data_IF_500253921952
#
_entry.id   IF_500253921952
#
_cell.length_a   1.000
_cell.length_b   1.000
_cell.length_c   1.000
_cell.angle_alpha   90.00
_cell.angle_beta   90.00
_cell.angle_gamma   90.00
#
_symmetry.space_group_name_H-M   'P 1'
#
loop_
_entity.id
_entity.type
_entity.pdbx_description
1 polymer ?
#
# COMPACT_ATOMS: atom_id res chain seq x y z
N UNK A 1 -26.57 -2.47 -9.08
CA UNK A 1 -25.66 -3.85 -8.64
C UNK A 1 -24.67 -4.07 -6.99
N UNK A 2 -25.23 -4.92 -6.58
CA UNK A 2 -25.55 -5.29 -4.98
C UNK A 2 -23.64 -6.10 -4.93
N UNK A 3 -22.20 -5.42 -4.49
CA UNK A 3 -21.01 -6.22 -4.41
C UNK A 3 -20.77 -6.45 -2.93
N UNK A 4 -20.62 -7.47 -2.21
CA UNK A 4 -20.04 -7.91 -0.81
C UNK A 4 -18.38 -7.40 -1.15
N UNK A 5 -18.04 -5.92 -0.77
CA UNK A 5 -16.47 -5.93 -0.60
C UNK A 5 -15.96 -6.48 0.88
N UNK A 6 -15.67 -7.69 0.91
CA UNK A 6 -15.04 -8.30 1.95
C UNK A 6 -13.56 -8.09 2.24
N UNK A 7 -13.41 -7.53 3.68
CA UNK A 7 -12.11 -7.65 4.16
C UNK A 7 -12.08 -8.50 5.55
N UNK A 8 -11.35 -9.24 5.96
CA UNK A 8 -11.69 -10.29 7.17
C UNK A 8 -10.12 -9.28 7.90
N UNK A 9 -10.16 -9.67 9.19
CA UNK A 9 -9.64 -8.91 9.75
C UNK A 9 -9.69 -7.10 9.91
N UNK A 10 -10.54 -6.64 9.61
CA UNK A 10 -10.40 -5.45 9.07
C UNK A 10 -9.80 -3.75 10.84
N UNK A 11 -10.26 -4.70 11.90
CA UNK A 11 -9.65 -4.01 12.74
C UNK A 11 -8.04 -4.33 13.17
N UNK A 12 -7.52 -5.26 13.10
CA UNK A 12 -6.57 -5.61 12.98
C UNK A 12 -5.52 -4.34 12.04
N UNK A 13 -5.94 -5.09 10.59
CA UNK A 13 -5.81 -4.17 9.37
C UNK A 13 -5.76 -2.83 9.16
N UNK A 14 -6.59 -1.89 9.95
CA UNK A 14 -6.47 -0.74 9.90
C UNK A 14 -5.61 0.27 9.39
N UNK A 15 -4.31 -0.10 9.95
CA UNK A 15 -2.88 0.75 9.63
C UNK A 15 -2.06 -0.07 8.47
N UNK A 16 -2.89 -0.56 7.60
CA UNK A 16 -2.35 -1.20 6.43
C UNK A 16 -2.89 -0.92 5.45
N UNK A 17 -1.82 -1.04 4.01
CA UNK A 17 -1.84 -0.22 3.06
C UNK A 17 -3.49 -0.91 2.35
N UNK A 18 -3.60 -2.51 2.75
CA UNK A 18 -5.13 -3.50 2.63
C UNK A 18 -6.25 -2.82 2.81
N UNK A 19 -6.32 -2.22 3.80
CA UNK A 19 -7.18 -1.60 4.42
C UNK A 19 -7.33 -0.19 3.70
N UNK A 20 -6.40 0.54 3.18
CA UNK A 20 -5.98 2.14 3.16
C UNK A 20 -6.86 1.66 1.57
N UNK A 21 -6.50 0.79 0.79
CA UNK A 21 -6.73 -0.02 -0.98
C UNK A 21 -8.51 -0.32 -0.80
N UNK A 22 -9.09 -0.89 0.50
CA UNK A 22 -10.64 -1.12 0.74
C UNK A 22 -10.91 -0.03 0.76
N UNK A 23 -10.61 1.06 1.28
CA UNK A 23 -11.06 2.23 1.97
C UNK A 23 -11.34 3.37 0.73
N UNK A 24 -10.52 2.73 -0.45
CA UNK A 24 -10.51 3.60 -1.46
C UNK A 24 -11.19 2.80 -2.31
N UNK A 25 -11.34 1.66 -2.40
CA UNK A 25 -12.18 0.94 -3.47
C UNK A 25 -13.61 1.39 -3.30
N UNK A 26 -14.09 1.29 -1.69
CA UNK A 26 -15.66 1.97 -1.20
C UNK A 26 -16.06 3.26 -1.70
N UNK A 27 -15.20 4.35 -1.19
CA UNK A 27 -15.11 5.58 -1.73
C UNK A 27 -15.36 5.72 -3.27
N UNK A 28 -14.03 5.18 -4.00
CA UNK A 28 -14.35 5.20 -5.52
C UNK A 28 -15.59 4.74 -6.13
N UNK A 29 -16.72 3.73 -5.26
CA UNK A 29 -18.05 3.21 -6.13
C UNK A 29 -19.27 3.99 -5.19
N UNK A 30 -18.80 5.07 -4.19
CA UNK A 30 -19.79 5.95 -3.72
C UNK A 30 -20.62 6.52 -4.47
N UNK A 31 -19.92 7.08 -5.69
CA UNK A 31 -20.95 7.68 -7.20
C UNK A 31 -21.37 7.05 -8.11
N UNK A 32 -20.84 5.68 -8.05
CA UNK A 32 -21.55 5.10 -9.19
C UNK A 32 -23.02 3.99 -8.54
N UNK A 33 -23.70 3.28 -9.62
CA UNK A 33 -24.73 2.41 -9.67
C UNK A 33 -24.45 1.46 -8.94
N UNK A 34 -23.09 0.83 -7.92
CA UNK A 34 -22.39 -0.15 -7.10
C UNK A 34 -22.75 -0.02 -6.12
N UNK A 35 -23.87 -0.89 -5.77
CA UNK A 35 -24.11 -0.77 -3.92
C UNK A 35 -23.30 -1.61 -3.12
N UNK A 36 -21.81 -0.66 -2.11
CA UNK A 36 -21.34 -1.93 -1.94
C UNK A 36 -21.67 -2.09 -0.32
N UNK A 37 -22.12 -3.39 -0.36
CA UNK A 37 -21.97 -4.25 1.05
C UNK A 37 -21.21 -4.24 1.55
N UNK A 38 -20.49 -3.81 3.10
CA UNK A 38 -19.69 -4.17 3.88
C UNK A 38 -20.28 -5.30 4.63
N UNK A 39 -18.75 -6.31 5.27
CA UNK A 39 -19.11 -6.83 5.97
C UNK A 39 -19.69 -6.48 7.67
N UNK A 40 -20.20 -6.98 8.42
CA UNK A 40 -20.00 -7.13 9.94
C UNK A 40 -18.90 -7.14 10.75
N UNK A 41 -17.94 -7.55 10.01
CA UNK A 41 -16.82 -7.84 10.88
C UNK A 41 -16.04 -6.67 11.09
N UNK A 42 -16.22 -5.35 10.51
CA UNK A 42 -15.75 -4.31 11.09
C UNK A 42 -15.99 -3.94 12.33
N UNK A 43 -16.67 -4.67 12.63
CA UNK A 43 -17.50 -4.21 13.82
C UNK A 43 -17.11 -5.59 15.25
N UNK A 44 -15.30 -5.76 15.34
CA UNK A 44 -14.89 -6.93 16.16
C UNK A 44 -15.14 -8.28 16.36
N UNK A 45 -15.78 -8.92 15.30
CA UNK A 45 -15.80 -10.07 15.13
C UNK A 45 -14.96 -11.23 15.00
N UNK A 46 -14.14 -11.81 15.60
CA UNK A 46 -12.52 -12.53 15.17
C UNK A 46 -12.73 -12.93 14.25
N UNK A 47 -11.98 -13.38 13.19
CA UNK A 47 -11.55 -13.87 11.82
C UNK A 47 -12.41 -15.48 11.71
N UNK A 48 -12.17 -16.02 12.97
CA UNK A 48 -12.50 -17.45 13.05
C UNK A 48 -13.81 -17.86 13.64
N UNK A 49 -14.36 -16.93 14.45
CA UNK A 49 -15.99 -17.01 14.57
C UNK A 49 -16.49 -16.43 12.85
N UNK A 50 -16.10 -16.11 11.95
CA UNK A 50 -16.45 -15.86 10.70
C UNK A 50 -16.87 -17.46 9.72
N UNK A 51 -15.43 -18.06 10.26
CA UNK A 51 -15.56 -18.86 8.94
C UNK A 51 -16.46 -20.11 9.47
N UNK A 52 -17.19 -20.12 10.75
CA UNK A 52 -18.56 -21.03 10.76
C UNK A 52 -19.55 -20.67 10.46
N UNK A 53 -19.93 -19.81 11.25
CA UNK A 53 -21.29 -19.01 11.29
C UNK A 53 -22.22 -18.77 10.10
N UNK A 54 -20.90 -17.69 9.41
CA UNK A 54 -21.23 -16.86 8.31
C UNK A 54 -21.80 -17.10 7.09
N UNK A 55 -20.90 -18.58 6.79
CA UNK A 55 -21.40 -18.72 5.50
C UNK A 55 -22.97 -19.50 5.01
N UNK A 56 -24.18 -19.34 6.44
CA UNK A 56 -25.05 -19.75 6.17
C UNK A 56 -26.52 -19.35 6.98
N UNK A 57 -26.51 -18.30 7.87
CA UNK A 57 -27.18 -18.17 8.64
C UNK A 57 -27.59 -16.09 8.72
N UNK A 58 -26.48 -15.42 7.90
CA UNK A 58 -26.26 -14.16 8.08
C UNK A 58 -27.38 -13.38 6.62
N UNK A 59 -28.50 -12.76 6.69
CA UNK A 59 -28.95 -11.98 5.22
C UNK A 59 -27.48 -11.38 4.05
N UNK A 60 -26.65 -10.72 5.09
CA UNK A 60 -25.89 -10.05 3.98
C UNK A 60 -25.27 -11.15 2.95
N UNK A 61 -24.97 -12.43 3.39
CA UNK A 61 -24.64 -13.37 2.69
C UNK A 61 -25.38 -13.74 1.36
N UNK A 62 -26.43 -13.36 1.05
CA UNK A 62 -27.65 -13.97 0.81
C UNK A 62 -28.27 -12.89 -0.69
N UNK A 63 -27.64 -12.59 -0.50
CA UNK A 63 -28.38 -10.92 -1.21
C UNK A 63 -27.50 -9.69 -1.51
N UNK A 64 -26.56 -10.42 -2.60
CA UNK A 64 -25.65 -9.96 -3.26
C UNK A 64 -25.29 -10.57 -4.84
N UNK A 65 -24.78 -9.63 -5.66
CA UNK A 65 -24.99 -10.11 -7.10
C UNK A 65 -23.33 -10.50 -7.44
N UNK A 66 -22.11 -9.74 -6.50
CA UNK A 66 -20.42 -10.20 -6.69
C UNK A 66 -20.07 -10.25 -5.45
N UNK A 67 -18.92 -11.46 -5.41
CA UNK A 67 -18.10 -11.81 -4.23
C UNK A 67 -16.67 -10.55 -4.53
N UNK A 68 -16.68 -9.62 -3.66
CA UNK A 68 -15.12 -9.06 -4.33
C UNK A 68 -14.42 -9.43 -2.51
N UNK A 69 -13.44 -10.32 -2.41
CA UNK A 69 -12.28 -10.45 -1.51
C UNK A 69 -10.95 -9.93 -1.60
N UNK A 70 -10.54 -9.49 -0.42
CA UNK A 70 -9.69 -8.52 -0.23
C UNK A 70 -8.45 -9.15 0.12
N UNK A 71 -8.70 -9.98 0.86
CA UNK A 71 -7.87 -10.69 1.98
C UNK A 71 -7.89 -12.47 1.44
N UNK A 72 -6.50 -13.58 2.45
CA UNK A 72 -6.66 -14.46 1.54
C UNK A 72 -6.51 -15.70 3.01
N UNK A 73 -7.74 -15.32 3.95
CA UNK A 73 -7.69 -16.02 5.10
C UNK A 73 -9.21 -16.68 5.10
N UNK A 74 -9.28 -17.38 5.96
CA UNK A 74 -9.94 -18.27 6.06
C UNK A 74 -11.37 -17.87 5.67
N UNK A 75 -11.89 -16.34 6.43
CA UNK A 75 -13.15 -15.98 5.72
C UNK A 75 -13.26 -15.92 4.44
N UNK A 76 -12.09 -15.20 3.62
CA UNK A 76 -12.18 -15.36 2.63
C UNK A 76 -12.40 -16.48 1.64
N UNK A 77 -12.14 -17.42 1.98
CA UNK A 77 -12.07 -18.72 1.67
C UNK A 77 -13.75 -18.86 2.04
N UNK A 78 -14.45 -19.21 2.95
CA UNK A 78 -15.58 -18.79 3.19
C UNK A 78 -16.59 -18.51 2.11
N UNK A 79 -16.18 -17.01 2.02
CA UNK A 79 -17.07 -16.37 1.06
C UNK A 79 -16.80 -17.02 -0.30
N UNK A 80 -15.45 -17.33 -1.03
CA UNK A 80 -15.09 -17.86 -2.11
C UNK A 80 -16.58 -19.22 -2.30
N UNK A 81 -15.89 -20.21 -1.53
CA UNK A 81 -17.08 -21.32 -0.83
C UNK A 81 -18.56 -21.01 -1.19
N UNK A 82 -18.82 -19.93 -0.83
CA UNK A 82 -20.35 -19.62 -0.59
C UNK A 82 -20.24 -18.90 -2.35
N UNK A 83 -19.92 -18.41 -2.87
CA UNK A 83 -20.02 -17.54 -4.08
C UNK A 83 -20.34 -18.94 -4.73
N UNK A 84 -18.99 -19.78 -4.91
CA UNK A 84 -19.03 -20.95 -6.02
C UNK A 84 -20.46 -21.30 -5.89
N UNK A 85 -21.17 -22.33 -4.67
CA UNK A 85 -22.26 -22.77 -4.32
C UNK A 85 -23.09 -22.33 -4.71
N UNK A 86 -23.59 -20.86 -5.20
CA UNK A 86 -24.62 -20.14 -5.38
C UNK A 86 -24.54 -19.59 -7.11
N UNK A 87 -23.41 -20.38 -7.56
CA UNK A 87 -23.17 -19.34 -9.38
C UNK A 87 -23.14 -17.47 -9.09
N UNK A 88 -22.43 -17.71 -8.00
CA UNK A 88 -22.28 -15.70 -7.68
C UNK A 88 -21.14 -15.48 -8.06
N UNK A 89 -20.51 -14.43 -9.29
CA UNK A 89 -19.19 -14.20 -9.40
C UNK A 89 -18.25 -13.86 -8.54
N UNK A 90 -17.00 -14.92 -8.53
CA UNK A 90 -15.98 -13.91 -7.16
C UNK A 90 -15.00 -12.89 -8.00
N UNK A 91 -14.74 -12.32 -7.44
CA UNK A 91 -13.74 -11.50 -7.35
C UNK A 91 -12.67 -11.51 -6.52
N UNK A 92 -11.40 -11.60 -6.83
CA UNK A 92 -10.20 -11.93 -5.96
C UNK A 92 -9.51 -10.61 -5.84
N UNK A 93 -8.85 -10.02 -4.99
CA UNK A 93 -7.80 -8.81 -5.34
C UNK A 93 -6.60 -8.91 -4.76
N UNK A 94 -5.69 -9.46 -5.13
CA UNK A 94 -4.29 -9.72 -5.09
C UNK A 94 -3.22 -8.62 -4.19
N UNK A 95 -3.79 -8.70 -3.29
CA UNK A 95 -2.70 -7.00 -2.29
C UNK A 95 -1.38 -8.16 -1.83
N UNK A 96 -1.57 -9.23 -1.94
CA UNK A 96 0.22 -10.08 -0.97
C UNK A 96 0.43 -10.78 -1.84
N UNK A 97 1.56 -11.39 -2.82
CA UNK A 97 2.29 -11.84 -3.40
C UNK A 97 3.19 -12.62 -2.55
N UNK A 98 3.79 -14.06 -3.34
CA UNK A 98 4.80 -14.58 -2.42
C UNK A 98 6.29 -13.68 -2.32
N UNK A 99 6.29 -12.77 -3.55
CA UNK A 99 7.30 -11.52 -3.62
C UNK A 99 7.60 -10.87 -2.48
N UNK A 100 6.25 -10.32 -2.35
CA UNK A 100 6.18 -9.36 -1.46
C UNK A 100 6.15 -9.40 0.22
N UNK A 101 5.89 -10.80 0.15
CA UNK A 101 5.47 -11.46 1.94
C UNK A 101 6.91 -11.53 2.58
N UNK A 102 7.92 -11.97 0.84
CA UNK A 102 9.74 -12.61 1.45
C UNK A 102 10.28 -10.97 2.61
N UNK A 103 10.55 -11.29 3.59
CA UNK A 103 11.37 -10.15 4.15
C UNK A 103 10.95 -9.22 4.65
N UNK A 104 9.42 -9.61 5.01
CA UNK A 104 8.33 -8.20 5.61
C UNK A 104 8.93 -8.65 7.43
N UNK A 105 8.94 -9.89 7.81
CA UNK A 105 9.04 -10.11 9.13
C UNK A 105 10.15 -11.82 9.53
N UNK A 106 10.59 -11.79 10.60
CA UNK A 106 11.27 -12.70 11.11
C UNK A 106 10.79 -14.14 10.66
N UNK A 107 11.33 -15.03 9.88
CA UNK A 107 10.85 -16.78 9.17
C UNK A 107 9.98 -16.19 8.05
N UNK A 108 9.76 -15.26 7.67
CA UNK A 108 8.67 -15.21 6.18
C UNK A 108 9.10 -15.66 5.06
N UNK A 109 10.31 -15.57 4.80
CA UNK A 109 11.25 -16.30 3.75
C UNK A 109 11.22 -17.98 4.17
N UNK A 110 10.76 -18.26 5.07
CA UNK A 110 10.40 -20.21 5.52
C UNK A 110 9.18 -20.42 5.08
N UNK A 111 8.40 -19.59 5.19
CA UNK A 111 7.06 -19.73 4.90
C UNK A 111 6.71 -19.55 3.75
N UNK A 112 7.01 -18.96 2.81
CA UNK A 112 7.22 -18.18 1.76
C UNK A 112 6.69 -19.03 0.39
N UNK A 113 7.03 -20.40 0.21
CA UNK A 113 7.29 -21.19 -0.41
C UNK A 113 5.74 -21.97 -0.36
N UNK A 114 5.20 -21.88 1.17
CA UNK A 114 3.87 -22.87 1.11
C UNK A 114 2.90 -21.62 1.10
N UNK A 115 3.09 -20.50 1.44
CA UNK A 115 2.01 -19.29 1.15
C UNK A 115 1.99 -19.24 -0.81
N UNK A 116 3.20 -19.31 -1.24
CA UNK A 116 3.25 -19.50 -2.52
C UNK A 116 2.12 -20.20 -3.28
N UNK A 117 2.25 -22.12 -2.60
CA UNK A 117 1.08 -22.83 -2.87
C UNK A 117 -0.13 -22.46 -2.75
N UNK A 118 -0.16 -21.97 -1.11
CA UNK A 118 -1.73 -21.51 -0.81
C UNK A 118 -2.02 -20.51 -1.99
N UNK A 119 -1.14 -19.11 -2.18
CA UNK A 119 -1.60 -18.58 -3.27
C UNK A 119 -2.31 -18.86 -4.60
N UNK A 120 -1.49 -19.69 -5.95
CA UNK A 120 -1.85 -20.80 -6.39
C UNK A 120 -3.41 -20.99 -6.31
N UNK A 121 -3.61 -21.72 -5.22
CA UNK A 121 -4.42 -22.54 -5.18
C UNK A 121 -5.91 -21.30 -4.84
N UNK A 122 -5.68 -20.44 -4.25
CA UNK A 122 -6.89 -19.57 -3.50
C UNK A 122 -7.20 -18.34 -5.14
N UNK A 123 -6.32 -17.89 -5.36
CA UNK A 123 -6.85 -17.29 -6.76
C UNK A 123 -7.43 -17.56 -7.88
N UNK A 124 -6.97 -19.36 -8.27
CA UNK A 124 -7.61 -20.29 -8.78
C UNK A 124 -9.46 -20.35 -8.78
N UNK A 125 -9.53 -19.89 -7.42
CA UNK A 125 -11.21 -19.95 -7.34
C UNK A 125 -12.13 -18.89 -7.97
N UNK A 126 -11.52 -17.62 -8.63
CA UNK A 126 -11.55 -16.42 -8.84
C UNK A 126 -12.34 -16.79 -10.36
N UNK A 127 -13.60 -16.08 -10.52
CA UNK A 127 -13.88 -15.44 -12.06
C UNK A 127 -12.82 -14.36 -12.19
N UNK A 128 -12.68 -13.52 -11.90
CA UNK A 128 -11.52 -12.64 -11.97
C UNK A 128 -10.62 -12.67 -10.60
N UNK A 129 -9.36 -12.41 -11.31
CA UNK A 129 -8.03 -12.06 -10.05
C UNK A 129 -7.76 -10.46 -10.84
N UNK A 130 -7.93 -9.15 -9.37
CA UNK A 130 -7.69 -7.83 -9.69
C UNK A 130 -6.20 -7.95 -9.07
N UNK A 131 -5.74 -7.00 -9.36
CA UNK A 131 -4.07 -6.46 -8.71
C UNK A 131 -3.89 -4.90 -9.14
N UNK A 132 -3.09 -4.81 -7.97
CA UNK A 132 -2.77 -3.00 -8.50
C UNK A 132 -1.62 -2.23 -9.64
N UNK A 133 -0.94 -3.30 -10.29
CA UNK A 133 -0.03 -2.98 -11.39
C UNK A 133 -0.06 -3.58 -12.60
N UNK A 134 0.23 -3.63 -13.65
CA UNK A 134 0.65 -4.65 -14.65
C UNK A 134 2.08 -5.57 -14.32
N UNK A 135 3.02 -4.63 -13.15
CA UNK A 135 4.15 -5.69 -12.80
C UNK A 135 3.57 -6.49 -12.12
N UNK A 136 2.56 -6.65 -11.28
CA UNK A 136 2.01 -7.63 -9.83
C UNK A 136 1.41 -8.53 -10.81
N UNK A 137 0.84 -8.25 -12.17
CA UNK A 137 -0.22 -9.03 -12.64
C UNK A 137 0.73 -9.76 -13.91
N UNK A 138 1.95 -9.39 -13.94
CA UNK A 138 3.26 -10.47 -14.73
C UNK A 138 3.64 -11.11 -13.39
N UNK A 139 3.63 -10.83 -11.97
CA UNK A 139 4.01 -12.06 -11.08
C UNK A 139 3.07 -13.01 -11.12
N UNK A 140 1.49 -12.70 -11.32
CA UNK A 140 0.54 -13.83 -10.82
C UNK A 140 0.18 -14.63 -12.13
N UNK A 141 0.69 -14.16 -13.86
CA UNK A 141 0.89 -14.93 -14.75
C UNK A 141 2.39 -16.03 -14.59
N UNK A 142 2.69 -15.78 -13.39
CA UNK A 142 3.81 -17.01 -13.47
C UNK A 142 2.96 -17.88 -12.53
N UNK A 143 2.21 -17.82 -11.94
CA UNK A 143 1.01 -18.71 -10.91
C UNK A 143 0.59 -19.48 -12.01
N UNK A 144 -0.21 -20.62 -12.37
CA UNK A 144 -1.20 -21.30 -12.63
C UNK A 144 -2.37 -20.44 -11.97
N UNK A 145 -2.89 -20.01 -12.76
CA UNK A 145 -4.21 -19.34 -12.24
C UNK A 145 -4.72 -19.31 -13.38
N UNK A 146 -5.99 -20.26 -14.00
CA UNK A 146 -6.53 -19.91 -15.36
C UNK A 146 -7.91 -18.54 -15.41
N UNK A 147 -8.15 -18.28 -14.26
CA UNK A 147 -8.56 -16.68 -14.10
C UNK A 147 -8.56 -15.65 -14.85
N UNK A 148 -8.83 -14.76 -15.47
CA UNK A 148 -8.33 -13.19 -15.84
C UNK A 148 -7.83 -12.51 -15.03
N UNK A 149 -6.64 -11.96 -15.07
CA UNK A 149 -5.80 -11.38 -14.31
C UNK A 149 -6.03 -9.28 -14.64
N UNK A 150 -6.54 -8.69 -13.84
CA UNK A 150 -6.59 -7.34 -14.67
C UNK A 150 -5.91 -6.72 -13.52
N UNK A 151 -5.26 -5.50 -13.62
CA UNK A 151 -4.74 -4.19 -12.95
C UNK A 151 -5.85 -3.26 -13.04
N UNK A 152 -5.73 -3.05 -11.44
CA UNK A 152 -6.45 -1.97 -11.37
C UNK A 152 -5.76 -1.15 -9.92
N UNK A 153 -5.53 -0.49 -9.83
CA UNK A 153 -4.54 0.85 -9.66
C UNK A 153 -5.69 0.62 -8.09
N UNK A 154 -4.58 0.78 -6.76
CA UNK A 154 -5.43 1.28 -5.44
C UNK A 154 -5.84 2.55 -5.03
N UNK A 155 -5.36 3.23 -6.19
CA UNK A 155 -5.48 4.52 -6.32
C UNK A 155 -5.38 5.65 -4.99
N UNK A 156 -5.57 7.07 -4.91
CA UNK A 156 -5.45 7.91 -4.07
C UNK A 156 -6.64 9.02 -4.02
N UNK A 157 -6.63 8.85 -2.65
CA UNK A 157 -7.69 9.94 -2.18
C UNK A 157 -7.02 10.97 -1.60
N UNK A 158 -7.53 12.03 -2.16
CA UNK A 158 -6.43 13.37 -1.62
C UNK A 158 -7.43 14.26 -0.75
N UNK A 159 -8.85 13.97 -0.64
CA UNK A 159 -9.42 14.68 0.48
C UNK A 159 -8.58 14.50 1.85
N UNK A 160 -8.39 13.24 2.59
CA UNK A 160 -7.69 13.39 3.64
C UNK A 160 -6.48 13.78 3.92
N UNK A 161 -5.42 14.28 2.85
CA UNK A 161 -4.45 14.99 2.73
C UNK A 161 -4.44 16.76 2.83
N UNK A 162 -5.70 16.75 2.68
CA UNK A 162 -5.89 18.45 2.40
C UNK A 162 -5.42 19.09 3.21
N UNK A 163 -5.13 20.29 3.60
CA UNK A 163 -4.64 20.82 4.24
C UNK A 163 -3.04 20.55 5.12
N UNK A 164 -2.51 19.66 4.51
CA UNK A 164 -1.33 19.34 5.66
C UNK A 164 -0.33 19.75 5.55
N UNK A 165 -0.28 21.39 5.12
CA UNK A 165 0.80 22.50 5.05
C UNK A 165 0.72 23.05 6.33
N UNK A 166 -0.44 22.84 7.14
CA UNK A 166 -0.73 23.39 8.27
C UNK A 166 0.09 22.83 9.49
N UNK A 167 0.44 21.65 9.33
CA UNK A 167 1.01 21.01 10.15
C UNK A 167 2.38 20.55 10.81
N UNK A 168 2.96 21.58 9.56
CA UNK A 168 4.55 21.28 9.22
C UNK A 168 5.45 22.27 10.68
N UNK A 169 4.77 22.85 11.55
CA UNK A 169 5.55 23.58 12.41
C UNK A 169 5.37 22.73 13.40
N UNK A 170 4.20 22.04 13.49
CA UNK A 170 4.06 21.06 15.19
C UNK A 170 4.81 20.23 14.74
N UNK A 171 4.79 19.24 13.67
CA UNK A 171 5.45 17.86 13.81
C UNK A 171 6.61 18.23 14.04
N UNK A 172 7.85 19.20 12.84
CA UNK A 172 8.53 19.58 13.08
C UNK A 172 9.51 19.78 14.69
N UNK A 173 8.87 20.36 15.49
CA UNK A 173 9.03 20.63 16.72
C UNK A 173 9.19 19.76 17.26
N UNK A 174 8.04 18.64 17.62
CA UNK A 174 7.61 17.80 17.58
C UNK A 174 8.75 16.47 18.10
N UNK A 175 9.49 16.38 16.61
CA UNK A 175 10.34 15.60 16.21
C UNK A 175 11.47 15.75 16.32
N UNK A 176 11.60 17.00 16.49
CA UNK A 176 13.03 17.81 16.65
C UNK A 176 13.64 17.96 14.86
N UNK A 177 13.26 17.94 14.04
CA UNK A 177 13.60 18.08 12.90
C UNK A 177 13.60 19.24 12.62
N UNK A 178 15.15 19.69 11.62
CA UNK A 178 15.58 20.96 11.07
C UNK A 178 15.97 20.71 10.00
N UNK A 179 16.39 22.20 9.42
CA UNK A 179 16.96 21.72 7.59
C UNK A 179 15.71 21.52 6.92
N UNK A 180 16.57 20.67 5.69
CA UNK A 180 15.76 19.78 4.84
C UNK A 180 15.27 18.61 5.44
N UNK A 181 14.30 18.24 5.56
CA UNK A 181 14.19 16.76 6.12
C UNK A 181 13.66 15.78 5.14
N UNK A 182 14.39 14.43 5.04
CA UNK A 182 13.96 13.65 4.19
C UNK A 182 13.06 12.38 5.00
N UNK A 183 12.19 12.59 4.39
CA UNK A 183 11.16 10.93 5.14
C UNK A 183 10.77 10.20 3.96
N UNK A 184 9.99 9.38 5.35
CA UNK A 184 9.50 7.91 4.60
C UNK A 184 8.16 7.96 5.14
N UNK A 185 7.40 6.80 4.54
CA UNK A 185 5.97 7.01 5.39
C UNK A 185 5.39 5.29 5.27
N UNK A 186 4.92 4.71 6.13
CA UNK A 186 4.61 3.05 6.43
C UNK A 186 5.46 2.29 7.34
N UNK A 187 4.93 1.37 7.68
CA UNK A 187 5.73 0.39 8.58
C UNK A 187 6.70 0.01 7.96
N UNK A 188 7.92 0.26 9.01
CA UNK A 188 9.27 0.15 9.07
C UNK A 188 9.31 -1.43 9.11
N UNK A 189 10.19 -1.66 7.36
CA UNK A 189 10.80 -3.26 6.95
C UNK A 189 11.49 -2.99 6.38
N UNK A 190 12.52 -4.28 6.40
CA UNK A 190 13.56 -4.05 5.61
C UNK A 190 13.39 -3.99 4.04
N UNK A 191 12.22 -4.64 3.76
CA UNK A 191 11.66 -4.77 2.04
C UNK A 191 11.87 -3.29 1.74
N UNK A 192 11.21 -2.00 2.47
CA UNK A 192 10.85 -0.49 2.50
C UNK A 192 12.75 0.12 2.15
N UNK A 193 13.71 -0.60 2.29
CA UNK A 193 14.69 0.00 2.48
C UNK A 193 14.82 0.61 3.21
N UNK A 194 14.85 0.05 4.58
CA UNK A 194 15.19 0.87 6.04
C UNK A 194 16.81 0.83 6.00
N UNK A 195 17.60 -0.12 5.60
CA UNK A 195 19.21 -0.44 5.46
C UNK A 195 19.28 0.93 4.67
N UNK A 196 18.86 0.89 3.40
CA UNK A 196 19.44 2.09 2.70
C UNK A 196 19.09 3.50 2.78
N UNK A 197 17.82 3.66 3.99
CA UNK A 197 17.43 4.53 4.76
C UNK A 197 18.62 5.55 5.90
N UNK A 198 18.97 4.30 6.52
CA UNK A 198 19.72 4.88 7.81
C UNK A 198 21.34 5.05 6.75
N UNK A 199 21.45 4.30 6.57
CA UNK A 199 22.73 4.55 5.58
C UNK A 199 23.08 5.60 4.91
N UNK A 200 22.30 6.40 4.45
CA UNK A 200 21.79 7.31 3.22
C UNK A 200 21.51 8.57 4.97
N UNK A 201 21.12 8.60 5.73
CA UNK A 201 21.40 9.48 6.68
C UNK A 201 23.05 9.27 7.43
N UNK A 202 22.93 8.43 7.54
CA UNK A 202 24.75 8.72 8.12
C UNK A 202 25.95 9.01 7.20
N UNK A 203 25.29 9.28 5.60
CA UNK A 203 26.61 10.05 4.68
C UNK A 203 25.85 11.53 4.27
N UNK A 204 24.95 12.05 5.29
CA UNK A 204 24.60 13.30 4.71
C UNK A 204 24.15 14.12 6.15
N UNK A 205 24.04 15.45 6.38
CA UNK A 205 23.94 16.32 7.43
C UNK A 205 22.15 17.24 7.31
N UNK A 206 21.34 15.77 6.33
CA UNK A 206 19.58 16.27 6.66
C UNK A 206 19.37 15.21 7.50
N UNK A 207 18.18 16.24 7.94
CA UNK A 207 17.02 15.46 8.92
C UNK A 207 16.99 14.26 8.59
N UNK A 208 16.53 13.19 9.22
CA UNK A 208 15.53 11.76 8.16
C UNK A 208 14.36 11.12 9.16
N UNK A 209 13.05 11.70 8.77
CA UNK A 209 12.32 11.21 9.17
C UNK A 209 11.44 9.60 9.12
N UNK A 210 11.15 8.53 9.85
CA UNK A 210 10.15 7.55 9.22
C UNK A 210 9.05 6.96 9.82
N UNK A 211 7.91 7.67 9.64
CA UNK A 211 6.37 7.88 9.87
C UNK A 211 6.06 6.48 9.77
N UNK A 212 5.68 5.65 10.64
CA UNK A 212 4.86 4.15 10.69
C UNK A 212 5.67 3.28 11.83
N UNK A 213 4.78 2.64 12.06
CA UNK A 213 4.75 1.15 12.63
C UNK A 213 6.18 0.76 13.07
N UNK A 214 6.68 -0.02 13.51
CA UNK A 214 7.87 -1.00 13.76
C UNK A 214 7.83 -1.92 15.09
N UNK A 215 8.19 -3.01 14.85
CA UNK A 215 8.26 -4.10 15.66
C UNK A 215 9.40 -4.50 16.50
N UNK A 216 10.11 -3.84 17.30
CA UNK A 216 11.34 -3.48 17.97
C UNK A 216 10.98 -5.01 19.31
N UNK A 217 10.28 -5.86 18.80
CA UNK A 217 10.42 -6.85 19.52
C UNK A 217 10.78 -8.18 19.42
N UNK A 218 10.53 -9.83 19.59
CA UNK A 218 11.22 -11.04 19.29
C UNK A 218 10.57 -11.16 17.88
N UNK A 219 9.39 -10.60 17.45
CA UNK A 219 8.72 -10.88 16.11
C UNK A 219 9.61 -10.16 14.77
N UNK A 220 9.79 -8.78 15.42
CA UNK A 220 10.65 -7.97 14.70
C UNK A 220 11.78 -8.70 13.69
N UNK A 221 12.00 -8.45 12.34
CA UNK A 221 13.47 -8.64 11.69
C UNK A 221 14.57 -8.04 12.50
N UNK A 222 15.39 -8.99 11.74
CA UNK A 222 16.98 -8.12 13.04
C UNK A 222 17.44 -6.74 12.43
N UNK A 223 17.32 -6.48 11.30
CA UNK A 223 17.53 -5.27 10.49
C UNK A 223 16.64 -3.83 11.33
N UNK A 224 15.23 -4.33 11.54
CA UNK A 224 14.51 -3.33 12.05
C UNK A 224 15.17 -3.24 13.54
N UNK A 225 15.04 -4.20 14.19
CA UNK A 225 15.68 -4.14 15.86
C UNK A 225 17.22 -3.34 15.85
N UNK A 226 18.27 -3.84 14.49
CA UNK A 226 18.89 -3.03 14.70
C UNK A 226 19.35 -1.59 14.98
N UNK A 227 18.02 -1.41 13.51
CA UNK A 227 18.41 0.41 13.72
C UNK A 227 17.18 1.42 14.09
N UNK A 228 16.51 0.73 14.88
CA UNK A 228 15.11 1.07 15.33
C UNK A 228 15.76 1.47 17.36
N UNK A 229 17.10 0.32 17.50
CA UNK A 229 17.70 0.70 19.32
C UNK A 229 18.58 1.08 18.84
N UNK A 230 19.20 1.36 18.23
CA UNK A 230 20.36 2.78 17.46
C UNK A 230 20.44 2.82 16.15
N UNK A 231 19.76 4.17 16.70
CA UNK A 231 19.71 4.49 14.96
C UNK A 231 20.95 5.81 14.69
N UNK A 232 20.98 6.20 13.78
CA UNK A 232 22.03 7.59 13.24
C UNK A 232 21.43 8.88 13.64
N UNK A 233 22.38 9.49 14.66
CA UNK A 233 21.67 10.81 15.28
C UNK A 233 20.75 11.55 14.50
N UNK A 234 20.89 11.63 13.51
CA UNK A 234 20.15 12.55 12.27
C UNK A 234 18.80 11.57 11.56
N UNK A 235 18.60 10.36 12.80
CA UNK A 235 17.00 9.54 12.41
C UNK A 235 16.42 9.57 13.31
N UNK A 236 15.22 10.05 13.10
CA UNK A 236 13.50 10.02 13.81
C UNK A 236 12.87 8.70 13.26
N UNK A 237 12.85 7.99 14.31
CA UNK A 237 11.64 6.71 13.91
C UNK A 237 10.33 7.01 14.59
N UNK A 238 9.62 7.70 13.97
CA UNK A 238 8.12 8.83 14.71
C UNK A 238 7.27 7.28 15.37
N UNK A 239 7.08 5.88 15.31
CA UNK A 239 5.93 5.48 15.05
C UNK A 239 5.06 5.29 14.51
N UNK A 240 3.95 5.28 14.75
CA UNK A 240 2.22 5.48 14.40
C UNK A 240 1.77 6.74 14.88
N UNK A 241 1.72 7.73 13.47
CA UNK A 241 1.14 9.28 14.15
C UNK A 241 -0.60 8.87 13.64
N UNK A 242 -1.12 9.71 14.00
CA UNK A 242 -2.97 9.79 13.98
C UNK A 242 -3.41 10.26 13.01
N UNK A 243 -2.54 11.65 12.66
CA UNK A 243 -3.01 12.26 11.41
C UNK A 243 -1.71 12.39 10.60
N UNK A 244 -1.82 11.76 9.27
CA UNK A 244 -0.96 11.22 8.45
C UNK A 244 -0.89 12.98 7.56
N UNK A 245 -1.19 13.89 7.97
CA UNK A 245 -1.09 14.98 7.35
C UNK A 245 0.20 15.75 7.30
N UNK A 246 0.70 15.27 8.94
CA UNK A 246 1.70 15.37 9.69
C UNK A 246 3.09 15.32 9.33
N UNK A 247 2.99 13.83 8.79
CA UNK A 247 4.24 13.58 8.04
C UNK A 247 4.27 13.85 6.62
N UNK A 248 3.74 14.24 5.77
CA UNK A 248 3.93 14.97 4.78
C UNK A 248 3.69 16.36 4.96
N UNK A 249 3.47 17.09 6.02
CA UNK A 249 3.92 18.42 6.28
C UNK A 249 5.11 18.67 6.70
N UNK A 250 5.94 18.22 7.27
CA UNK A 250 6.75 18.12 7.96
C UNK A 250 8.00 17.67 7.02
N UNK A 251 7.64 16.76 6.38
CA UNK A 251 8.85 16.53 5.32
C UNK A 251 8.93 17.18 4.20
N UNK A 252 10.12 17.13 3.71
CA UNK A 252 10.67 18.29 2.53
C UNK A 252 10.58 17.53 1.39
N UNK A 253 11.37 15.90 1.10
CA UNK A 253 11.27 15.27 0.39
C UNK A 253 11.55 13.42 0.81
N UNK A 254 10.64 13.19 0.09
CA UNK A 254 10.05 11.98 -0.25
C UNK A 254 10.89 10.68 -0.11
N UNK A 255 11.65 9.86 0.59
CA UNK A 255 11.93 8.73 -0.12
C UNK A 255 12.04 7.67 0.46
N UNK A 256 11.49 6.48 -0.73
CA UNK A 256 11.27 5.11 -0.81
C UNK A 256 11.75 4.51 -1.48
N UNK A 257 13.11 3.97 -0.67
CA UNK A 257 14.31 3.03 -1.17
C UNK A 257 13.35 1.38 -1.14
N UNK A 258 12.29 1.34 -1.33
CA UNK A 258 11.63 0.46 -1.32
C UNK A 258 12.56 -0.68 -2.45
N UNK A 259 12.71 -2.21 -1.88
CA UNK A 259 13.25 -3.38 -2.99
C UNK A 259 11.75 -3.85 -3.57
N UNK A 260 10.81 -3.91 -3.02
CA UNK A 260 9.50 -4.58 -3.73
C UNK A 260 8.60 -3.98 -3.17
N UNK A 261 7.78 -3.60 -4.32
CA UNK A 261 6.47 -3.03 -4.57
C UNK A 261 5.42 -3.86 -5.21
N UNK A 262 4.42 -3.55 -4.32
CA UNK A 262 3.21 -3.92 -5.74
C UNK A 262 2.57 -3.04 -6.32
N UNK A 263 2.41 -1.37 -5.68
CA UNK A 263 2.15 -0.18 -6.22
C UNK A 263 3.18 0.96 -5.33
N UNK A 264 2.36 0.59 -3.74
CA UNK A 264 3.13 1.72 -3.04
C UNK A 264 2.32 3.29 -3.04
N UNK A 265 0.94 3.13 -2.27
CA UNK A 265 -0.09 3.98 -2.00
C UNK A 265 0.89 5.54 -1.42
N UNK A 266 1.94 5.49 -0.50
CA UNK A 266 2.56 6.27 0.53
C UNK A 266 3.26 7.16 -0.77
N UNK A 267 3.37 6.52 -2.00
CA UNK A 267 4.30 7.37 -2.97
C UNK A 267 3.12 7.98 -4.03
N UNK A 268 2.14 7.99 -4.03
CA UNK A 268 0.84 8.60 -4.29
C UNK A 268 0.65 9.75 -3.43
N UNK A 269 0.71 9.47 -2.23
CA UNK A 269 -0.15 10.20 -1.36
C UNK A 269 1.44 11.45 -0.91
N UNK A 270 2.55 11.33 -1.17
CA UNK A 270 3.80 12.05 -1.06
C UNK A 270 3.39 13.19 -2.33
N UNK A 271 3.43 12.09 -3.70
CA UNK A 271 3.01 13.06 -4.93
C UNK A 271 2.10 13.90 -4.93
N UNK A 272 0.43 13.64 -4.16
CA UNK A 272 -0.62 14.75 -4.11
C UNK A 272 -0.26 15.70 -3.25
N UNK A 273 0.44 15.67 -2.71
CA UNK A 273 0.97 16.71 -1.53
C UNK A 273 2.24 17.09 -2.13
N UNK A 274 2.54 16.74 -3.71
CA UNK A 274 3.76 18.36 -4.08
C UNK A 274 4.69 17.55 -3.81
N UNK A 275 5.32 16.15 -3.19
CA UNK A 275 6.84 16.39 -2.71
C UNK A 275 7.51 15.56 -3.83
N UNK A 276 9.08 15.95 -3.80
CA UNK A 276 9.95 15.47 -4.47
C UNK A 276 10.20 14.69 -4.02
N UNK A 277 10.16 13.26 -4.92
CA UNK A 277 10.13 11.78 -4.78
C UNK A 277 11.26 11.09 -5.28
N UNK A 278 11.94 10.45 -4.52
CA UNK A 278 13.24 9.74 -4.92
C UNK A 278 12.98 8.23 -4.37
N UNK A 279 13.08 7.13 -5.23
CA UNK A 279 12.27 5.85 -5.68
C UNK A 279 13.71 5.10 -6.21
N UNK A 280 13.66 3.98 -6.04
CA UNK A 280 14.16 2.44 -5.91
C UNK A 280 13.87 2.34 -7.64
N UNK A 281 14.70 2.24 -8.69
CA UNK A 281 14.90 1.34 -9.48
C UNK A 281 14.07 -0.19 -9.73
N UNK A 282 13.17 -0.01 -9.56
CA UNK A 282 11.99 -1.39 -9.19
C UNK A 282 10.76 -1.37 -10.22
N UNK A 283 10.74 -2.46 -11.17
CA UNK A 283 9.76 -2.70 -12.50
C UNK A 283 8.28 -1.62 -12.28
N UNK A 284 7.70 -2.05 -11.00
CA UNK A 284 6.23 -1.17 -10.63
C UNK A 284 6.80 0.46 -10.54
N UNK A 285 8.28 0.80 -9.93
CA UNK A 285 7.61 2.26 -9.81
C UNK A 285 8.31 2.92 -11.80
N UNK A 286 9.02 2.01 -12.26
CA UNK A 286 9.53 2.35 -13.76
C UNK A 286 8.11 2.40 -14.38
N UNK A 287 7.00 1.69 -14.19
CA UNK A 287 5.57 1.55 -14.52
C UNK A 287 4.60 2.96 -14.22
N UNK A 288 5.33 3.07 -13.34
CA UNK A 288 4.00 4.28 -12.73
C UNK A 288 4.69 5.46 -12.96
N UNK A 289 5.78 6.07 -13.21
CA UNK A 289 6.55 7.30 -12.59
C UNK A 289 7.75 7.12 -13.85
N UNK A 290 7.75 8.52 -14.04
CA UNK A 290 8.98 9.15 -15.39
C UNK A 290 10.51 9.45 -14.50
N UNK A 291 11.03 9.32 -14.92
CA UNK A 291 12.63 9.49 -13.98
C UNK A 291 12.78 10.96 -14.72
N UNK A 292 13.27 12.13 -13.74
CA UNK A 292 13.57 13.10 -13.89
C UNK A 292 12.39 14.25 -14.38
N UNK A 293 11.06 13.46 -14.62
CA UNK A 293 9.80 13.95 -14.62
C UNK A 293 9.21 14.86 -13.64
N UNK A 294 8.57 13.53 -13.11
CA UNK A 294 7.53 13.30 -11.15
C UNK A 294 8.53 12.95 -10.21
N UNK A 295 9.71 11.90 -10.46
CA UNK A 295 10.32 11.52 -9.55
C UNK A 295 11.67 11.59 -9.64
N UNK A 296 12.71 11.34 -8.91
CA UNK A 296 14.19 10.71 -9.13
C UNK A 296 13.83 9.20 -8.96
N UNK A 297 14.72 8.31 -9.72
CA UNK A 297 14.75 6.80 -9.99
C UNK A 297 16.40 6.61 -9.78
N UNK A 298 16.63 6.00 -8.77
CA UNK A 298 18.06 5.59 -8.21
C UNK A 298 17.91 4.25 -8.40
N UNK A 299 19.43 3.38 -8.04
CA UNK A 299 19.51 2.01 -8.74
C UNK A 299 20.46 1.47 -7.37
N UNK A 300 21.32 2.67 -6.95
CA UNK A 300 22.52 2.27 -5.70
C UNK A 300 21.97 3.43 -4.85
N UNK A 301 23.20 3.20 -3.62
CA UNK A 301 23.08 4.18 -2.81
C UNK A 301 23.91 5.64 -3.11
N UNK A 302 24.23 5.53 -3.85
CA UNK A 302 25.70 6.72 -4.63
C UNK A 302 24.59 7.48 -5.05
N UNK A 303 23.70 6.80 -6.20
CA UNK A 303 22.53 8.03 -6.86
C UNK A 303 21.64 8.03 -5.89
N UNK A 304 21.00 7.91 -5.04
CA UNK A 304 20.36 7.92 -4.04
C UNK A 304 20.83 9.48 -3.35
N UNK A 305 22.09 9.26 -2.94
CA UNK A 305 22.92 10.74 -2.55
C UNK A 305 23.32 11.29 -2.89
N UNK A 306 23.08 11.89 -4.39
CA UNK A 306 23.47 12.62 -5.74
C UNK A 306 22.21 13.03 -5.98
N UNK A 307 20.86 12.53 -5.67
CA UNK A 307 19.76 12.60 -6.00
C UNK A 307 18.74 13.23 -4.91
N UNK A 308 19.42 13.30 -3.24
CA UNK A 308 19.16 13.80 -2.44
C UNK A 308 19.90 15.81 -2.63
N UNK A 309 21.10 15.24 -2.80
CA UNK A 309 22.18 16.66 -2.59
C UNK A 309 21.56 17.73 -4.17
N UNK A 310 21.26 16.92 -4.85
CA UNK A 310 20.51 17.52 -6.01
C UNK A 310 19.46 18.43 -5.86
N UNK A 311 18.60 17.78 -4.67
CA UNK A 311 17.00 18.43 -4.63
C UNK A 311 17.47 19.32 -3.45
N UNK A 312 18.48 19.26 -2.32
CA UNK A 312 18.77 20.33 -1.89
C UNK A 312 19.78 21.38 -2.33
N UNK A 313 20.47 21.16 -3.48
CA UNK A 313 21.05 22.44 -3.80
C UNK A 313 19.91 23.03 -4.88
N UNK A 314 19.14 22.67 -5.60
CA UNK A 314 18.34 23.30 -6.64
C UNK A 314 16.57 23.88 -6.18
N UNK A 315 16.18 24.23 -5.40
CA UNK A 315 14.88 24.19 -4.87
C UNK A 315 13.67 24.33 -6.05
N UNK A 316 14.10 24.69 -6.93
CA UNK A 316 13.71 24.97 -8.18
C UNK A 316 13.75 23.77 -9.17
N UNK A 317 14.07 22.50 -8.88
CA UNK A 317 14.04 21.53 -9.40
C UNK A 317 13.11 20.62 -8.41
N UNK A 318 13.08 20.91 -7.24
CA UNK A 318 12.42 20.38 -6.11
C UNK A 318 11.13 20.19 -6.49
N UNK A 319 10.65 21.72 -6.14
CA UNK A 319 9.42 22.22 -6.63
C UNK A 319 8.78 22.02 -8.09
N UNK A 320 9.23 21.99 -9.11
CA UNK A 320 9.08 21.45 -10.46
C UNK A 320 8.76 19.39 -10.36
N UNK A 321 9.18 19.17 -9.61
CA UNK A 321 8.85 17.76 -9.54
C UNK A 321 7.86 17.64 -8.77
N UNK A 322 7.77 18.02 -7.82
CA UNK A 322 6.55 18.23 -7.18
C UNK A 322 4.96 18.37 -7.86
N UNK A 323 5.63 19.69 -8.62
CA UNK A 323 3.78 19.91 -9.75
C UNK A 323 3.63 18.67 -10.28
N UNK A 324 4.91 18.18 -11.02
CA UNK A 324 4.53 17.30 -12.32
C UNK A 324 4.05 16.01 -11.32
N UNK A 325 4.36 15.62 -10.19
CA UNK A 325 3.88 14.44 -9.09
C UNK A 325 2.79 14.49 -9.03
N UNK A 326 1.87 15.73 -8.61
CA UNK A 326 0.87 15.83 -8.15
C UNK A 326 -0.53 15.97 -9.72
N UNK A 327 0.29 15.91 -10.56
CA UNK A 327 -0.51 15.75 -12.25
C UNK A 327 -0.51 14.19 -12.12
N UNK A 328 0.43 13.41 -11.85
CA UNK A 328 0.92 11.83 -12.39
C UNK A 328 -0.41 11.68 -10.66
N UNK A 329 -0.13 11.93 -10.00
CA UNK A 329 -1.43 11.15 -8.88
C UNK A 329 -2.33 11.94 -8.99
N UNK A 330 -3.14 12.56 -9.84
CA UNK A 330 -4.37 12.98 -9.92
C UNK A 330 -4.99 12.13 -10.97
N UNK A 331 -4.10 11.38 -12.01
CA UNK A 331 -4.57 10.40 -13.06
C UNK A 331 -4.91 9.14 -12.11
N UNK A 332 -4.34 9.17 -11.10
CA UNK A 332 -4.74 7.70 -10.09
C UNK A 332 -5.91 8.03 -9.42
N UNK A 333 -6.16 9.04 -9.59
CA UNK A 333 -7.73 9.15 -8.74
C UNK A 333 -8.81 8.46 -8.60
N UNK A 334 -9.46 8.63 -7.34
CA UNK A 334 -10.36 7.09 -6.84
C UNK A 334 -11.86 7.06 -8.04
N UNK A 335 -11.95 8.30 -8.79
CA UNK A 335 -12.71 7.95 -10.09
C UNK A 335 -12.40 7.02 -11.11
N UNK A 336 -11.33 7.16 -11.22
CA UNK A 336 -10.53 6.08 -12.04
C UNK A 336 -10.53 4.64 -11.70
N UNK A 337 -10.87 4.53 -10.66
CA UNK A 337 -10.70 2.67 -9.73
C UNK A 337 -12.04 2.64 -9.32
N UNK A 338 -13.05 3.35 -9.31
CA UNK A 338 -14.57 3.67 -9.45
C UNK A 338 -15.11 3.17 -10.47
N UNK A 339 -14.71 3.69 -11.84
CA UNK A 339 -14.94 3.33 -13.01
C UNK A 339 -14.42 1.86 -13.70
N UNK A 340 -12.95 1.35 -13.25
CA UNK A 340 -12.73 0.13 -13.66
C UNK A 340 -13.67 -0.53 -12.73
N UNK A 341 -13.35 -0.30 -11.82
CA UNK A 341 -14.35 -1.69 -10.95
C UNK A 341 -15.87 -1.26 -11.55
N UNK A 342 -16.32 -0.54 -11.72
CA UNK A 342 -17.33 -0.79 -12.12
C UNK A 342 -17.79 -1.96 -13.66
N UNK A 343 -16.65 -1.13 -14.19
CA UNK A 343 -16.26 -1.78 -15.80
C UNK A 343 -16.07 -3.91 -15.35
N UNK A 344 -15.23 -4.34 -14.96
CA UNK A 344 -15.43 -5.04 -13.55
C UNK A 344 -16.49 -5.85 -13.79
N UNK A 345 -17.42 -5.83 -12.42
CA UNK A 345 -18.29 -6.49 -12.16
C UNK A 345 -19.12 -6.23 -13.07
N UNK A 346 -19.62 -5.59 -13.92
CA UNK A 346 -20.52 -5.18 -15.26
C UNK A 346 -20.11 -7.09 -15.86
N UNK A 347 -18.80 -7.01 -16.38
CA UNK A 347 -17.93 -7.58 -17.28
C UNK A 347 -18.56 -9.20 -16.91
N UNK A 348 -19.01 -9.41 -15.44
CA UNK A 348 -18.74 -10.54 -15.08
C UNK A 348 -20.68 -10.85 -14.61
N UNK A 349 -21.53 -10.76 -15.28
CA UNK A 349 -23.20 -10.48 -15.45
C UNK A 349 -22.74 -11.15 -17.00
#
# INVERSE_FOLDING_TARGET
MRVLNYLELADRLDRSGIATSVDHQRRALADTDVEVLTTPWSDGHPAWAAGGKLAFDDPVFRDYDVAHCNMIGPGSVAVARHAERNDIPLVLHAHVTREDFRGSFRGSNLVAPALGQYLKWFYSQADTVLCPSEYTKGVLESYPIDAPIQPVTNGIDTEPLAGFESFREEYRERYDLDGTVVFAVGSVFERKGLTTFCELARATDYDFAWFGTYDDGPHGSESVRKWTSDPPENVTFTGWVDDIRGAYGAGDVFLFPSKVENQGIVVLEAMACGKAVVLSDIPVFREYYEDGHDCLICSDEEEFREALDRLEADPDLRDRLGENAKATARDHGLDRVGERLTEVYEGLR
#
